data_IF_397274440995
#
_entry.id   IF_397274440995
#
_cell.length_a   1.000
_cell.length_b   1.000
_cell.length_c   1.000
_cell.angle_alpha   90.00
_cell.angle_beta   90.00
_cell.angle_gamma   90.00
#
_symmetry.space_group_name_H-M   'P 1'
#
loop_
_entity.id
_entity.type
_entity.pdbx_description
1 polymer ?
#
# COMPACT_ATOMS: atom_id res chain seq x y z
N UNK A 1 -22.17 44.01 11.69
CA UNK A 1 -21.06 43.74 10.37
C UNK A 1 -19.72 43.15 10.95
N UNK A 2 -19.63 42.79 12.64
CA UNK A 2 -18.66 41.94 13.23
C UNK A 2 -18.79 40.63 12.64
N UNK A 3 -20.32 39.84 12.68
CA UNK A 3 -20.05 38.75 12.36
C UNK A 3 -19.72 38.01 11.33
N UNK A 4 -20.33 39.20 10.10
CA UNK A 4 -19.10 38.79 8.68
C UNK A 4 -18.16 38.55 8.38
N UNK A 5 -17.55 39.55 9.39
CA UNK A 5 -15.92 39.32 9.26
C UNK A 5 -15.58 38.19 10.26
N UNK A 6 -16.02 37.77 10.90
CA UNK A 6 -15.61 36.69 11.97
C UNK A 6 -15.80 35.41 10.63
N UNK A 7 -17.42 35.02 10.19
CA UNK A 7 -17.27 33.89 9.84
C UNK A 7 -16.25 33.74 8.53
N UNK A 8 -15.48 35.02 7.66
CA UNK A 8 -15.06 34.77 7.00
C UNK A 8 -13.41 34.67 6.74
N UNK A 9 -13.18 35.57 8.16
CA UNK A 9 -11.81 34.85 8.83
C UNK A 9 -11.45 33.48 9.37
N UNK A 10 -12.38 33.01 9.84
CA UNK A 10 -12.66 31.82 10.10
C UNK A 10 -12.83 30.40 8.79
N UNK A 11 -13.46 30.79 7.52
CA UNK A 11 -13.53 30.20 6.83
C UNK A 11 -11.77 30.12 5.54
N UNK A 12 -11.30 31.45 5.73
CA UNK A 12 -9.81 31.11 5.44
C UNK A 12 -9.15 30.28 6.13
N UNK A 13 -9.35 30.54 7.34
CA UNK A 13 -8.51 29.88 7.89
C UNK A 13 -8.23 28.22 8.22
N UNK A 14 -10.05 27.54 7.85
CA UNK A 14 -9.60 26.67 8.15
C UNK A 14 -9.54 25.90 6.71
N UNK A 15 -9.27 26.66 5.27
CA UNK A 15 -8.84 26.68 3.88
C UNK A 15 -7.41 26.20 4.43
N UNK A 16 -6.65 27.59 4.89
CA UNK A 16 -5.49 27.24 5.33
C UNK A 16 -5.08 26.16 6.17
N UNK A 17 -5.57 25.30 6.75
CA UNK A 17 -5.23 24.01 7.49
C UNK A 17 -5.41 22.87 6.89
N UNK A 18 -6.87 23.03 5.48
CA UNK A 18 -7.05 21.81 4.55
C UNK A 18 -5.48 22.28 3.53
N UNK A 19 -5.19 22.77 3.20
CA UNK A 19 -4.21 23.28 2.13
C UNK A 19 -2.81 22.58 2.99
N UNK A 20 -2.42 22.96 3.98
CA UNK A 20 -1.31 22.73 4.92
C UNK A 20 -0.53 21.15 4.68
N UNK A 21 0.59 20.99 4.23
CA UNK A 21 1.05 19.79 4.13
C UNK A 21 2.67 19.40 5.37
N UNK A 22 1.90 18.71 6.44
CA UNK A 22 2.53 18.25 7.18
C UNK A 22 2.07 18.83 9.00
N UNK A 23 2.11 18.11 9.98
CA UNK A 23 1.55 18.88 11.26
C UNK A 23 2.07 19.80 11.76
N UNK A 24 3.14 20.04 12.13
CA UNK A 24 3.91 21.21 12.62
C UNK A 24 3.85 22.37 11.75
N UNK A 25 4.07 22.44 10.69
CA UNK A 25 3.59 23.55 9.29
C UNK A 25 2.48 23.75 9.29
N UNK A 26 1.42 23.41 9.52
CA UNK A 26 0.06 23.77 9.56
C UNK A 26 -0.19 24.65 10.98
N UNK A 27 0.32 23.82 12.38
CA UNK A 27 -0.06 23.98 13.47
C UNK A 27 1.01 25.71 13.47
N UNK A 28 1.70 26.04 13.03
CA UNK A 28 2.15 27.24 12.31
C UNK A 28 1.58 28.02 11.49
N UNK A 29 1.07 27.72 10.90
CA UNK A 29 0.36 28.60 9.81
C UNK A 29 -0.84 29.13 10.37
N UNK A 30 -1.81 28.67 11.07
CA UNK A 30 -2.57 28.89 12.24
C UNK A 30 -2.53 29.69 13.49
N UNK A 31 -1.01 29.85 13.66
CA UNK A 31 -0.93 30.42 14.70
C UNK A 31 0.02 31.19 13.85
N UNK A 32 0.61 31.63 13.07
CA UNK A 32 0.88 32.97 12.52
C UNK A 32 -0.25 33.61 11.82
N UNK A 33 -1.78 33.22 11.30
CA UNK A 33 -2.43 33.78 10.91
C UNK A 33 -4.00 34.04 11.95
N UNK A 34 -3.32 33.52 13.30
CA UNK A 34 -4.21 34.32 14.12
C UNK A 34 -3.59 35.40 15.32
N UNK A 35 -2.03 35.36 14.99
CA UNK A 35 -1.57 36.55 15.99
C UNK A 35 -1.31 37.34 14.84
N UNK A 36 -1.32 37.75 13.68
CA UNK A 36 -0.93 38.28 12.48
C UNK A 36 -2.37 39.13 12.10
N UNK A 37 -2.00 40.20 11.57
CA UNK A 37 -3.35 41.06 10.70
C UNK A 37 -4.86 41.26 11.34
N UNK A 38 -5.75 41.04 10.41
CA UNK A 38 -6.98 41.28 11.36
C UNK A 38 -7.93 40.31 11.81
N UNK A 39 -6.95 39.39 12.03
CA UNK A 39 -7.53 38.65 13.07
C UNK A 39 -7.07 38.91 14.48
N UNK A 40 -5.67 38.44 14.69
CA UNK A 40 -4.70 39.81 15.94
C UNK A 40 -5.39 40.62 16.24
N UNK A 41 -6.51 41.65 16.00
CA UNK A 41 -6.80 42.21 16.24
C UNK A 41 -8.41 42.60 16.43
N UNK A 42 -9.04 41.49 15.66
CA UNK A 42 -10.63 41.22 16.02
C UNK A 42 -10.67 40.16 17.27
N UNK A 43 -9.70 39.58 17.56
CA UNK A 43 -10.14 38.77 18.60
C UNK A 43 -9.21 39.14 19.82
N UNK A 44 -8.23 40.01 19.82
CA UNK A 44 -7.32 40.69 20.54
C UNK A 44 -6.05 39.67 21.07
N UNK A 45 -5.48 38.53 19.98
CA UNK A 45 -4.52 38.09 20.02
C UNK A 45 -3.32 39.01 20.22
N UNK A 46 -2.03 38.57 21.03
CA UNK A 46 -1.09 39.55 20.84
C UNK A 46 -0.21 38.34 20.89
N UNK A 47 -0.13 37.58 20.68
CA UNK A 47 0.92 36.54 20.42
C UNK A 47 0.66 35.14 20.98
N UNK A 48 1.70 33.72 19.85
CA UNK A 48 0.65 32.24 19.98
C UNK A 48 2.28 31.57 20.29
N UNK A 49 1.70 30.50 20.60
CA UNK A 49 2.76 29.36 20.98
C UNK A 49 2.49 27.99 20.88
N UNK A 50 3.38 27.14 19.74
CA UNK A 50 2.87 26.22 19.78
C UNK A 50 3.77 24.91 20.83
N UNK A 51 3.42 23.96 21.68
CA UNK A 51 4.05 23.15 22.63
C UNK A 51 3.67 21.85 21.92
N UNK A 52 4.86 21.21 21.71
CA UNK A 52 4.92 19.25 21.49
C UNK A 52 4.66 18.84 23.09
N UNK A 53 4.20 17.83 23.15
CA UNK A 53 3.92 16.65 24.07
C UNK A 53 5.45 15.81 24.30
N UNK A 54 5.48 15.74 25.52
CA UNK A 54 6.67 14.59 25.64
C UNK A 54 6.40 13.61 26.30
N UNK A 55 7.23 12.90 26.75
CA UNK A 55 6.43 12.10 28.16
C UNK A 55 6.17 12.50 29.54
N UNK A 56 6.69 13.84 30.11
CA UNK A 56 6.51 14.52 31.31
C UNK A 56 6.32 15.72 31.03
N UNK A 57 6.27 16.56 30.08
CA UNK A 57 6.10 17.53 29.70
C UNK A 57 5.66 17.91 28.48
N UNK A 58 5.34 19.40 27.92
CA UNK A 58 5.36 19.82 26.61
C UNK A 58 6.14 20.46 26.89
N UNK A 59 7.52 20.63 25.19
CA UNK A 59 8.14 21.17 24.49
C UNK A 59 7.72 22.75 24.04
N UNK A 60 8.18 23.53 24.05
CA UNK A 60 7.66 25.21 23.37
C UNK A 60 8.81 24.85 22.08
N UNK A 61 8.01 24.59 20.86
CA UNK A 61 8.57 24.54 19.51
C UNK A 61 8.37 25.64 18.96
N UNK A 62 7.63 26.68 18.99
CA UNK A 62 7.64 27.73 18.27
C UNK A 62 6.65 28.69 19.03
N UNK A 63 7.11 29.86 18.99
CA UNK A 63 6.96 31.11 19.46
C UNK A 63 6.54 32.78 18.46
N UNK A 64 5.53 33.01 18.51
CA UNK A 64 4.95 33.97 17.79
C UNK A 64 4.53 35.24 18.42
N UNK A 65 5.09 35.98 18.33
CA UNK A 65 4.62 37.77 18.97
C UNK A 65 5.77 38.32 20.30
N UNK A 66 5.36 37.89 21.73
CA UNK A 66 5.43 38.64 22.74
C UNK A 66 6.91 37.52 23.04
N UNK A 67 7.52 37.81 23.26
CA UNK A 67 9.53 37.22 23.87
C UNK A 67 10.32 36.47 22.50
N UNK A 68 9.10 36.38 21.53
CA UNK A 68 9.71 35.41 20.06
C UNK A 68 10.38 34.04 20.37
N UNK A 69 11.23 33.90 19.34
CA UNK A 69 12.27 32.53 19.47
C UNK A 69 13.09 32.97 21.13
N UNK A 70 13.16 33.69 21.85
CA UNK A 70 14.18 33.65 22.78
C UNK A 70 13.50 32.38 24.21
N UNK A 71 12.28 32.52 24.38
CA UNK A 71 12.02 31.32 24.79
C UNK A 71 11.39 29.65 24.15
N UNK A 72 11.97 29.85 23.16
CA UNK A 72 11.80 28.78 22.83
C UNK A 72 12.91 27.75 22.94
N UNK A 73 12.31 26.38 23.00
CA UNK A 73 12.97 25.15 24.13
C UNK A 73 12.96 24.80 25.16
N UNK A 74 11.80 26.35 26.04
CA UNK A 74 11.55 26.02 27.33
C UNK A 74 10.58 24.77 27.64
N UNK A 75 10.01 24.28 28.29
CA UNK A 75 9.17 23.35 28.91
C UNK A 75 7.97 23.40 29.75
N UNK A 76 6.87 22.94 29.98
CA UNK A 76 5.64 23.14 30.97
C UNK A 76 5.46 21.70 31.38
N UNK A 77 5.33 21.60 32.72
CA UNK A 77 5.34 20.11 33.25
C UNK A 77 4.06 20.10 33.21
N UNK A 78 3.59 18.65 32.85
CA UNK A 78 1.92 18.07 32.57
C UNK A 78 1.56 17.80 33.97
N UNK A 79 2.27 18.05 35.34
CA UNK A 79 1.53 18.26 36.53
C UNK A 79 1.02 19.81 37.15
N UNK A 80 1.22 20.69 36.13
CA UNK A 80 0.76 21.93 35.80
C UNK A 80 -0.53 22.46 36.41
N UNK A 81 -1.22 23.22 36.61
CA UNK A 81 -2.70 23.04 36.52
C UNK A 81 -3.67 23.36 35.34
N UNK A 82 -2.89 24.50 34.92
CA UNK A 82 -3.56 24.97 33.50
C UNK A 82 -3.27 23.70 32.51
N UNK A 83 -2.14 23.15 32.35
CA UNK A 83 -1.89 22.21 31.55
C UNK A 83 -2.74 20.99 31.84
N UNK A 84 -3.28 20.51 33.35
CA UNK A 84 -4.01 19.29 33.65
C UNK A 84 -5.60 19.91 33.42
N UNK A 85 -5.95 21.03 34.01
CA UNK A 85 -7.29 21.72 33.05
C UNK A 85 -7.36 21.31 31.37
N UNK A 86 -5.93 21.91 30.95
CA UNK A 86 -6.43 21.60 29.37
C UNK A 86 -6.51 20.70 29.25
N UNK A 87 -5.72 19.33 29.50
CA UNK A 87 -6.16 17.69 29.38
C UNK A 87 -7.01 17.15 29.45
N UNK A 88 -7.80 17.69 30.18
CA UNK A 88 -9.57 17.70 31.06
C UNK A 88 -10.46 18.03 30.23
N UNK A 89 -10.18 19.44 29.57
CA UNK A 89 -11.28 19.94 28.96
C UNK A 89 -11.25 20.36 27.48
N UNK A 90 -9.58 19.99 26.89
CA UNK A 90 -8.91 20.76 25.64
C UNK A 90 -9.04 21.58 24.69
N UNK A 91 -9.53 22.83 26.21
CA UNK A 91 -10.08 24.24 26.03
C UNK A 91 -9.57 25.01 27.47
N UNK A 92 -8.75 25.72 27.74
CA UNK A 92 -8.64 26.42 28.89
C UNK A 92 -8.58 27.63 28.77
N UNK A 93 -8.64 28.67 29.93
CA UNK A 93 -8.16 29.85 29.55
C UNK A 93 -7.43 30.01 31.05
N UNK A 94 -6.45 30.44 31.03
CA UNK A 94 -5.62 30.51 32.52
C UNK A 94 -5.58 32.32 32.82
N UNK A 95 -5.95 32.60 34.12
CA UNK A 95 -6.44 33.99 34.48
C UNK A 95 -5.27 33.84 35.85
N UNK A 96 -5.33 35.00 36.35
CA UNK A 96 -4.15 34.96 37.43
C UNK A 96 -5.25 35.17 38.23
N UNK A 97 -6.76 34.32 38.99
CA UNK A 97 -7.41 34.40 39.75
C UNK A 97 -8.10 32.58 39.41
N UNK A 98 -7.78 32.00 38.21
CA UNK A 98 -7.80 30.81 37.78
C UNK A 98 -7.39 29.91 38.91
N UNK A 99 -7.36 28.61 39.45
CA UNK A 99 -7.34 27.33 40.17
C UNK A 99 -5.71 27.18 39.65
N UNK A 100 -4.34 27.05 41.43
CA UNK A 100 -3.34 26.65 40.76
C UNK A 100 -2.61 27.56 39.74
N UNK A 101 -2.85 28.76 39.35
CA UNK A 101 -2.30 29.58 38.67
C UNK A 101 -0.68 30.09 39.65
N UNK A 102 0.08 29.93 38.59
CA UNK A 102 1.73 30.73 39.18
C UNK A 102 1.89 31.79 38.25
N UNK A 103 2.29 32.47 38.87
CA UNK A 103 2.46 33.58 38.20
C UNK A 103 4.24 33.91 38.08
N UNK A 104 4.82 32.91 38.72
CA UNK A 104 6.45 33.04 37.86
C UNK A 104 6.37 31.99 36.63
N UNK A 105 5.53 31.02 36.72
CA UNK A 105 5.45 30.08 35.31
C UNK A 105 5.39 30.93 34.34
N UNK A 106 4.23 31.46 34.90
CA UNK A 106 2.91 32.11 33.27
C UNK A 106 4.01 33.66 32.91
N UNK A 107 4.64 34.12 33.91
CA UNK A 107 5.76 35.21 33.55
C UNK A 107 6.97 34.66 32.61
N UNK A 108 7.48 33.70 32.43
CA UNK A 108 8.05 33.29 31.44
C UNK A 108 7.26 33.02 30.21
N UNK A 109 6.22 33.30 29.93
CA UNK A 109 5.97 32.86 28.59
C UNK A 109 4.88 34.17 28.37
N UNK A 110 3.90 34.55 29.16
CA UNK A 110 3.36 35.55 29.15
C UNK A 110 2.92 36.80 29.96
N UNK A 111 2.90 37.71 29.46
CA UNK A 111 2.22 38.76 30.84
C UNK A 111 0.29 38.79 31.03
N UNK A 112 -0.02 38.22 29.93
CA UNK A 112 -1.29 38.57 29.43
C UNK A 112 -2.19 37.13 30.13
N UNK A 113 -3.19 37.01 29.90
CA UNK A 113 -3.96 36.00 29.89
C UNK A 113 -3.78 34.73 29.16
N UNK A 114 -3.67 33.93 29.41
CA UNK A 114 -3.55 32.55 27.97
C UNK A 114 -4.69 31.45 27.40
N UNK A 115 -5.38 31.90 26.71
CA UNK A 115 -6.11 31.19 26.10
C UNK A 115 -5.46 29.80 25.24
N UNK A 116 -5.91 28.74 26.00
CA UNK A 116 -5.29 27.51 24.57
C UNK A 116 -6.04 26.26 24.76
N UNK A 117 -5.86 25.62 23.70
CA UNK A 117 -6.62 24.68 23.20
C UNK A 117 -5.29 23.16 23.11
N UNK A 118 -5.67 21.74 23.19
CA UNK A 118 -4.87 20.81 22.91
C UNK A 118 -5.83 20.36 21.63
N UNK A 119 -4.51 19.94 20.69
CA UNK A 119 -4.78 19.05 19.42
C UNK A 119 -4.16 17.97 19.51
N UNK A 120 -4.79 16.96 18.53
CA UNK A 120 -4.17 15.52 18.06
C UNK A 120 -3.96 14.36 19.16
N UNK A 121 -3.35 13.50 19.25
CA UNK A 121 -3.03 12.41 19.96
C UNK A 121 -2.07 11.38 19.62
N UNK A 122 -0.74 12.21 20.40
CA UNK A 122 0.33 10.99 19.95
C UNK A 122 1.18 11.46 18.43
N UNK A 123 1.97 12.89 18.98
CA UNK A 123 1.98 13.32 20.05
C UNK A 123 0.57 14.63 20.22
N UNK A 124 0.58 14.83 21.22
CA UNK A 124 -0.73 15.77 21.59
C UNK A 124 0.12 17.34 21.57
N UNK A 125 -0.39 18.56 21.04
CA UNK A 125 0.12 19.62 20.91
C UNK A 125 -0.78 20.55 21.58
N UNK A 126 -0.08 21.71 22.25
CA UNK A 126 -0.67 22.90 23.24
C UNK A 126 -0.64 24.16 22.01
N UNK A 127 -1.40 24.89 21.67
CA UNK A 127 -1.83 25.66 21.12
C UNK A 127 -2.11 26.88 21.67
N UNK A 128 -1.03 28.18 22.46
CA UNK A 128 -1.73 28.75 23.06
C UNK A 128 -1.44 30.19 22.90
N UNK A 129 -2.37 31.07 22.95
CA UNK A 129 -2.46 32.32 22.97
C UNK A 129 -2.48 33.54 24.38
N UNK A 130 -1.50 34.61 24.06
CA UNK A 130 -2.00 35.78 24.68
C UNK A 130 -3.12 36.36 24.07
N UNK A 131 -3.97 36.95 25.45
CA UNK A 131 -5.20 37.61 24.95
C UNK A 131 -5.39 38.98 25.54
N UNK A 132 -6.13 39.88 25.86
CA UNK A 132 -6.03 41.29 26.01
C UNK A 132 -7.83 40.86 26.47
N UNK A 133 -8.26 40.49 25.97
CA UNK A 133 -9.93 40.31 26.56
C UNK A 133 -10.42 38.56 26.85
N UNK A 134 -10.71 38.31 27.89
CA UNK A 134 -10.67 36.81 27.70
C UNK A 134 -12.52 36.05 27.56
N UNK A 135 -13.23 36.89 28.11
CA UNK A 135 -14.84 37.12 28.28
C UNK A 135 -15.80 36.99 27.32
N UNK A 136 -14.77 37.07 26.08
CA UNK A 136 -15.48 37.02 24.48
C UNK A 136 -15.92 35.66 24.33
N UNK A 137 -17.27 35.46 23.99
CA UNK A 137 -17.98 33.97 23.62
C UNK A 137 -17.45 33.60 21.90
N UNK A 138 -17.44 34.60 21.28
CA UNK A 138 -16.75 34.86 19.69
C UNK A 138 -15.10 34.07 19.97
N UNK A 139 -14.29 34.24 20.75
CA UNK A 139 -12.94 33.84 20.83
C UNK A 139 -13.02 32.58 21.14
N UNK A 140 -14.17 31.70 22.27
CA UNK A 140 -14.11 30.63 22.36
C UNK A 140 -14.64 29.44 21.16
N UNK A 141 -15.98 30.15 20.94
CA UNK A 141 -16.50 29.34 19.36
C UNK A 141 -15.59 29.45 18.52
N UNK A 142 -14.52 30.46 17.96
CA UNK A 142 -13.57 30.04 17.09
C UNK A 142 -12.44 29.46 17.38
N UNK A 143 -11.84 29.64 18.81
CA UNK A 143 -10.83 28.51 19.51
C UNK A 143 -11.26 27.22 19.25
N UNK A 144 -12.75 26.86 19.98
CA UNK A 144 -12.84 24.87 19.43
C UNK A 144 -13.46 25.01 18.14
N UNK A 145 -14.06 25.96 17.45
CA UNK A 145 -14.02 25.28 15.81
C UNK A 145 -12.37 25.09 15.11
N UNK A 146 -11.52 26.09 15.64
CA UNK A 146 -10.35 25.43 15.39
C UNK A 146 -9.07 24.12 15.58
N UNK A 147 -9.85 23.51 16.80
CA UNK A 147 -9.51 23.07 17.45
C UNK A 147 -9.97 21.60 16.73
N UNK A 148 -11.12 21.87 16.49
CA UNK A 148 -11.85 20.89 15.57
C UNK A 148 -11.70 20.88 14.15
N UNK A 149 -11.26 21.47 13.56
CA UNK A 149 -10.62 21.17 12.23
C UNK A 149 -9.22 20.99 12.25
N UNK A 150 -7.90 21.15 13.32
CA UNK A 150 -6.89 20.77 13.36
C UNK A 150 -7.11 19.49 14.17
N UNK A 151 -7.98 19.22 15.15
CA UNK A 151 -7.81 17.69 15.15
C UNK A 151 -8.45 16.65 14.09
N UNK A 152 -9.13 16.86 12.98
CA UNK A 152 -10.00 16.53 12.08
C UNK A 152 -8.44 15.85 11.04
N UNK A 153 -7.86 16.88 10.29
CA UNK A 153 -6.90 17.22 9.94
C UNK A 153 -5.32 16.26 10.31
N UNK A 154 -5.53 16.15 11.75
CA UNK A 154 -4.18 15.73 12.24
C UNK A 154 -4.19 13.70 12.38
N UNK A 155 -5.75 13.55 12.60
CA UNK A 155 -6.22 12.73 12.30
C UNK A 155 -6.22 11.55 11.28
N UNK A 156 -6.68 12.74 10.37
CA UNK A 156 -6.62 12.38 8.89
C UNK A 156 -4.96 11.91 8.38
N UNK A 157 -4.39 12.70 8.56
CA UNK A 157 -3.08 12.63 8.13
C UNK A 157 -2.59 11.71 9.23
N UNK A 158 -2.53 10.83 10.69
CA UNK A 158 -2.48 10.00 10.98
C UNK A 158 -2.46 8.42 10.33
N UNK A 159 -3.91 8.59 9.44
CA UNK A 159 -4.71 7.49 9.54
C UNK A 159 -3.70 7.32 7.70
N UNK A 160 -3.54 8.29 7.02
CA UNK A 160 -2.70 8.08 5.94
C UNK A 160 -1.79 7.93 6.02
N UNK A 161 -0.69 8.15 7.32
CA UNK A 161 0.30 7.32 7.44
C UNK A 161 0.55 6.01 8.01
N UNK A 162 -0.27 5.71 8.63
CA UNK A 162 -0.74 3.82 8.80
C UNK A 162 -0.77 3.56 7.38
N UNK A 163 -1.96 3.89 6.66
CA UNK A 163 -2.01 2.86 5.33
C UNK A 163 -0.52 3.07 4.43
N UNK A 164 0.45 4.22 4.42
CA UNK A 164 1.25 3.95 3.83
C UNK A 164 2.50 2.90 4.38
N UNK A 165 2.33 3.22 5.69
CA UNK A 165 3.33 2.13 6.36
C UNK A 165 2.69 0.70 5.64
N UNK A 166 1.77 0.24 5.87
CA UNK A 166 0.82 -0.87 6.06
C UNK A 166 1.36 -1.14 3.85
N UNK A 167 0.88 -0.25 3.33
CA UNK A 167 1.67 -0.62 1.92
C UNK A 167 3.09 -0.43 1.59
N UNK A 168 4.11 -0.01 2.33
CA UNK A 168 5.03 -0.43 2.44
C UNK A 168 5.80 -1.93 2.58
N UNK A 169 4.78 -2.11 3.83
CA UNK A 169 4.90 -3.55 4.72
C UNK A 169 4.32 -4.53 3.30
N UNK A 170 3.24 -4.33 2.72
CA UNK A 170 3.03 -5.12 1.59
C UNK A 170 3.90 -5.42 0.31
N UNK A 171 4.12 -4.38 -0.05
CA UNK A 171 5.33 -4.10 -1.17
C UNK A 171 6.50 -5.31 -1.03
N UNK A 172 6.88 -5.33 0.29
CA UNK A 172 8.05 -6.09 1.17
C UNK A 172 8.00 -7.48 0.31
N UNK A 173 6.86 -7.72 0.07
CA UNK A 173 6.54 -8.88 -0.02
C UNK A 173 6.82 -9.46 -1.46
N UNK A 174 6.17 -9.15 -2.14
CA UNK A 174 6.81 -9.24 -3.82
C UNK A 174 8.22 -9.02 -4.31
N UNK A 175 8.35 -10.28 -4.62
CA UNK A 175 9.59 -10.25 -5.54
C UNK A 175 10.79 -8.82 -5.93
N UNK A 176 11.47 -8.02 -5.05
CA UNK A 176 12.40 -6.92 -5.42
C UNK A 176 12.78 -7.02 -7.34
N UNK A 177 13.18 -8.76 -7.18
CA UNK A 177 13.81 -8.62 -8.71
C UNK A 177 13.41 -10.09 -9.00
N UNK A 178 13.02 -10.35 -10.03
CA UNK A 178 12.25 -12.21 -10.59
C UNK A 178 13.73 -12.59 -10.88
N UNK A 179 13.87 -13.93 -10.28
CA UNK A 179 14.62 -15.00 -10.32
C UNK A 179 14.75 -14.55 -11.84
N UNK A 180 16.18 -15.75 -12.25
CA UNK A 180 16.12 -16.18 -13.51
C UNK A 180 16.42 -17.89 -13.31
N UNK A 181 15.78 -17.86 -14.54
CA UNK A 181 15.73 -19.69 -15.06
C UNK A 181 15.90 -20.03 -16.49
N UNK A 182 16.75 -20.75 -16.73
CA UNK A 182 17.62 -20.93 -17.77
C UNK A 182 16.51 -21.09 -18.97
N UNK A 183 16.56 -20.25 -20.09
CA UNK A 183 15.88 -20.71 -20.82
C UNK A 183 14.32 -19.88 -21.40
N UNK A 184 14.41 -18.75 -19.94
CA UNK A 184 13.09 -18.12 -19.91
C UNK A 184 12.96 -16.76 -19.48
N UNK A 185 12.10 -16.40 -19.60
CA UNK A 185 11.62 -14.67 -19.61
C UNK A 185 10.37 -14.22 -18.91
N UNK A 186 10.60 -13.19 -17.67
CA UNK A 186 9.41 -12.74 -16.85
C UNK A 186 9.44 -11.56 -17.18
N UNK A 187 8.04 -11.13 -16.67
CA UNK A 187 7.87 -9.95 -16.62
C UNK A 187 6.65 -10.11 -15.14
N UNK A 188 6.24 -8.93 -14.93
CA UNK A 188 4.87 -8.59 -13.71
C UNK A 188 4.93 -7.50 -14.02
N UNK A 189 3.59 -6.99 -13.44
CA UNK A 189 3.10 -5.56 -13.52
C UNK A 189 1.69 -5.33 -12.60
N UNK A 190 1.92 -4.88 -11.46
CA UNK A 190 0.90 -4.93 -10.57
C UNK A 190 0.36 -3.44 -10.47
N UNK A 191 -0.74 -3.00 -10.31
CA UNK A 191 -1.28 -1.50 -10.23
C UNK A 191 -2.50 -1.56 -9.05
N UNK A 192 -2.34 -1.67 -7.95
CA UNK A 192 -3.65 -1.25 -7.17
C UNK A 192 -4.63 -0.35 -6.73
N UNK A 193 -5.62 -1.09 -6.77
CA UNK A 193 -7.02 0.11 -7.01
C UNK A 193 -6.90 0.85 -5.99
N UNK A 194 -6.77 0.63 -4.31
CA UNK A 194 -6.01 1.30 -2.88
C UNK A 194 -4.81 1.39 -3.03
N UNK A 195 -4.85 2.18 -1.98
CA UNK A 195 -2.92 2.09 -1.28
C UNK A 195 -2.48 0.67 -0.87
N UNK A 196 -3.64 0.09 -0.49
CA UNK A 196 -2.79 -1.57 -0.26
C UNK A 196 -3.61 -2.79 -1.44
N UNK A 197 -3.80 -3.56 -2.02
CA UNK A 197 -3.99 -4.37 -2.73
C UNK A 197 -3.89 -5.75 -2.37
N UNK A 198 -5.47 -6.42 -2.62
CA UNK A 198 -5.60 -8.06 -2.56
C UNK A 198 -4.62 -9.33 -3.25
N UNK A 199 -3.91 -8.65 -4.50
CA UNK A 199 -3.20 -9.05 -5.67
C UNK A 199 -1.79 -9.27 -5.38
N UNK A 200 -1.19 -10.30 -5.10
CA UNK A 200 0.41 -11.09 -4.91
C UNK A 200 0.52 -12.03 -6.37
N UNK A 201 2.06 -11.83 -5.97
CA UNK A 201 3.01 -13.00 -7.05
C UNK A 201 3.90 -12.87 -6.30
N UNK A 202 4.15 -14.10 -6.69
CA UNK A 202 5.87 -14.91 -5.95
C UNK A 202 6.42 -15.62 -7.15
N UNK A 203 7.89 -15.43 -7.18
CA UNK A 203 8.74 -16.34 -8.43
C UNK A 203 9.52 -17.08 -6.93
N UNK A 204 10.16 -18.36 -6.75
CA UNK A 204 10.93 -18.62 -5.94
C UNK A 204 11.43 -19.79 -6.49
N UNK A 205 12.78 -19.60 -6.58
CA UNK A 205 13.60 -20.93 -6.97
C UNK A 205 13.35 -22.07 -6.05
N UNK A 206 13.07 -23.41 -6.37
CA UNK A 206 12.86 -24.07 -5.80
C UNK A 206 14.15 -25.28 -6.14
N UNK A 207 14.09 -25.94 -6.47
CA UNK A 207 15.79 -26.61 -6.90
C UNK A 207 16.76 -25.91 -8.04
N UNK A 208 17.63 -26.74 -8.44
CA UNK A 208 18.48 -26.25 -9.51
C UNK A 208 17.88 -26.64 -10.66
N UNK A 209 17.31 -25.71 -11.37
CA UNK A 209 16.46 -25.77 -12.33
C UNK A 209 14.85 -25.80 -12.55
N UNK A 210 14.78 -25.45 -11.53
CA UNK A 210 13.12 -25.45 -11.32
C UNK A 210 12.91 -24.13 -10.39
N UNK A 211 11.64 -23.48 -10.74
CA UNK A 211 10.98 -22.50 -9.88
C UNK A 211 9.95 -22.60 -9.79
N UNK A 212 9.29 -22.22 -8.46
CA UNK A 212 7.89 -21.91 -8.02
C UNK A 212 7.31 -20.67 -8.56
N UNK A 213 6.01 -20.54 -9.31
CA UNK A 213 5.11 -19.17 -9.69
C UNK A 213 3.95 -18.93 -9.22
N UNK A 214 3.86 -18.28 -8.07
CA UNK A 214 2.06 -18.13 -8.24
C UNK A 214 1.86 -16.62 -8.52
N UNK A 215 0.39 -16.34 -8.69
CA UNK A 215 -0.53 -15.40 -8.97
C UNK A 215 -1.74 -15.73 -7.89
N UNK A 216 -2.37 -14.94 -6.65
CA UNK A 216 -3.17 -15.08 -6.05
C UNK A 216 -4.16 -13.70 -6.45
N UNK A 217 -5.18 -13.81 -5.62
CA UNK A 217 -6.06 -12.51 -5.09
C UNK A 217 -6.75 -12.73 -4.47
N UNK A 218 -7.05 -11.84 -3.30
CA UNK A 218 -8.14 -12.10 -2.37
C UNK A 218 -8.87 -11.36 -2.18
N UNK A 219 -10.41 -11.96 -2.33
CA UNK A 219 -11.35 -11.21 -2.70
C UNK A 219 -12.00 -10.09 -1.86
N UNK A 220 -11.97 -8.61 -2.34
CA UNK A 220 -12.25 -7.37 -2.16
C UNK A 220 -11.07 -6.75 -2.10
N UNK A 221 -11.08 -5.70 -1.50
CA UNK A 221 -9.40 -4.40 -2.23
C UNK A 221 -9.31 -3.63 -0.41
N UNK A 222 -8.54 -3.11 -0.29
CA UNK A 222 -7.85 -2.65 0.69
C UNK A 222 -7.18 -3.53 1.82
N UNK A 223 -6.40 -2.73 2.95
CA UNK A 223 -6.12 -3.53 4.34
C UNK A 223 -6.64 -5.31 4.51
N UNK A 224 -7.67 -5.59 4.68
CA UNK A 224 -7.77 -6.60 5.08
C UNK A 224 -7.51 -7.96 3.31
N UNK A 225 -7.74 -7.21 2.52
CA UNK A 225 -7.80 -8.54 1.18
C UNK A 225 -5.85 -8.42 1.22
N UNK A 226 -4.79 -7.18 1.75
CA UNK A 226 -3.97 -6.89 1.80
C UNK A 226 -3.47 -8.32 2.86
N UNK A 227 -3.53 -8.26 4.10
CA UNK A 227 -3.24 -8.93 5.06
C UNK A 227 -3.84 -10.48 4.55
N UNK A 228 -5.27 -10.87 4.00
CA UNK A 228 -5.23 -12.09 3.78
C UNK A 228 -3.91 -12.91 2.58
N UNK A 229 -3.63 -11.85 1.25
CA UNK A 229 -2.65 -12.20 0.83
C UNK A 229 -1.29 -12.02 1.13
N UNK A 230 -0.89 -11.69 1.61
CA UNK A 230 0.50 -12.16 3.22
C UNK A 230 0.44 -13.64 3.75
N UNK A 231 -0.88 -13.74 3.91
CA UNK A 231 -0.44 -15.15 4.16
C UNK A 231 -0.38 -16.41 3.51
N UNK A 232 -1.22 -15.46 2.58
CA UNK A 232 -0.91 -16.62 1.16
C UNK A 232 0.41 -16.53 0.47
N UNK A 233 1.43 -15.82 0.72
CA UNK A 233 2.50 -15.78 0.57
C UNK A 233 3.65 -16.59 1.15
N UNK A 234 3.01 -16.17 2.46
CA UNK A 234 3.92 -16.99 3.75
C UNK A 234 3.54 -18.59 3.76
N UNK A 235 2.53 -18.58 3.38
CA UNK A 235 1.65 -20.09 3.65
C UNK A 235 2.99 -21.00 2.17
N UNK A 236 2.87 -20.53 0.95
CA UNK A 236 3.31 -20.82 0.09
C UNK A 236 4.92 -21.13 0.21
N UNK A 237 5.16 -20.09 0.46
CA UNK A 237 6.95 -20.14 0.75
C UNK A 237 7.26 -20.99 2.05
N UNK A 238 6.11 -21.11 3.22
CA UNK A 238 6.71 -22.52 4.05
C UNK A 238 6.29 -23.74 3.57
N UNK A 239 5.79 -24.20 2.31
CA UNK A 239 5.34 -24.75 1.76
C UNK A 239 6.55 -25.59 0.80
N UNK A 240 6.91 -25.04 0.16
CA UNK A 240 8.30 -25.06 -0.97
C UNK A 240 9.58 -25.13 -0.13
N UNK A 241 10.18 -24.64 1.35
CA UNK A 241 11.03 -25.40 2.09
C UNK A 241 10.84 -26.89 2.39
N UNK A 242 9.62 -27.81 2.23
CA UNK A 242 9.37 -28.95 3.15
C UNK A 242 9.65 -30.17 1.52
N UNK A 243 9.70 -29.62 0.09
CA UNK A 243 9.45 -30.48 -1.18
C UNK A 243 8.83 -31.42 -0.45
N UNK A 244 7.27 -30.34 -0.65
CA UNK A 244 5.71 -31.22 -0.67
C UNK A 244 5.48 -31.27 -1.89
N UNK A 245 4.27 -32.60 -2.21
CA UNK A 245 3.68 -31.94 -3.32
C UNK A 245 2.62 -31.06 -3.91
N UNK A 246 2.55 -30.44 -4.71
CA UNK A 246 2.00 -29.60 -5.32
C UNK A 246 0.83 -28.99 -4.83
N UNK A 247 0.44 -29.99 -4.80
CA UNK A 247 -1.52 -30.59 -4.39
C UNK A 247 -1.63 -30.25 -2.67
N UNK A 248 -0.71 -31.03 -2.41
CA UNK A 248 -0.33 -30.96 -0.84
C UNK A 248 -0.11 -29.22 -0.24
N UNK A 249 0.91 -28.68 -0.42
CA UNK A 249 0.50 -27.49 0.11
C UNK A 249 -0.37 -26.68 -0.32
N UNK A 250 -0.85 -26.19 -1.97
CA UNK A 250 -2.41 -25.88 -1.48
C UNK A 250 -3.58 -26.25 -1.09
N UNK A 251 -3.42 -27.26 -0.43
CA UNK A 251 -4.61 -28.06 0.01
C UNK A 251 -4.44 -27.81 1.89
N UNK A 252 -2.94 -27.45 2.06
CA UNK A 252 -2.48 -27.14 3.35
C UNK A 252 -2.90 -25.60 3.84
N UNK A 253 -2.65 -24.92 2.73
CA UNK A 253 -2.85 -23.60 2.11
C UNK A 253 -4.27 -23.39 2.45
N UNK A 254 -5.12 -23.82 2.18
CA UNK A 254 -6.62 -23.80 1.90
C UNK A 254 -7.03 -24.11 3.56
N UNK A 255 -6.45 -24.82 4.59
CA UNK A 255 -7.16 -25.23 5.71
C UNK A 255 -6.60 -24.02 6.37
N UNK A 256 -4.91 -23.64 6.44
CA UNK A 256 -5.18 -22.33 7.10
C UNK A 256 -6.14 -20.83 6.43
N UNK A 257 -6.22 -20.82 5.80
CA UNK A 257 -6.80 -19.64 4.52
C UNK A 257 -8.13 -20.11 5.26
N UNK A 258 -8.74 -21.15 5.29
CA UNK A 258 -10.23 -21.38 6.18
C UNK A 258 -10.14 -20.70 7.37
N UNK A 259 -9.38 -20.73 8.46
CA UNK A 259 -9.44 -20.62 9.62
C UNK A 259 -9.06 -19.04 10.26
N UNK A 260 -8.67 -18.71 8.97
CA UNK A 260 -7.56 -17.43 9.10
C UNK A 260 -8.51 -15.85 8.41
N UNK A 261 -9.49 -16.49 7.31
CA UNK A 261 -10.63 -15.92 6.75
C UNK A 261 -11.30 -15.32 7.13
N UNK A 262 -12.47 -13.57 7.23
CA UNK A 262 -13.69 -13.44 7.55
C UNK A 262 -14.53 -14.06 6.84
N UNK A 263 -15.54 -14.65 7.43
CA UNK A 263 -16.66 -15.17 6.90
C UNK A 263 -17.47 -14.00 5.79
N UNK A 264 -17.54 -15.29 4.55
CA UNK A 264 -17.78 -14.98 3.31
C UNK A 264 -16.81 -14.59 2.17
N UNK A 265 -15.59 -14.47 2.48
CA UNK A 265 -14.61 -14.17 2.11
C UNK A 265 -13.69 -15.45 0.88
N UNK A 266 -12.82 -15.33 0.18
CA UNK A 266 -12.13 -16.66 -0.87
C UNK A 266 -10.69 -15.79 -1.35
N UNK A 267 -9.75 -16.62 -1.74
CA UNK A 267 -9.07 -16.27 -2.09
C UNK A 267 -8.68 -16.94 -3.54
N UNK A 268 -8.09 -16.74 -4.48
CA UNK A 268 -8.26 -17.28 -5.67
C UNK A 268 -6.58 -17.70 -6.01
N UNK A 269 -6.07 -18.76 -6.28
CA UNK A 269 -4.84 -19.02 -6.38
C UNK A 269 -4.41 -19.57 -7.76
N UNK A 270 -3.40 -19.36 -8.46
CA UNK A 270 -2.70 -20.40 -9.48
C UNK A 270 -1.22 -20.47 -8.77
N UNK A 271 -0.60 -21.42 -9.03
CA UNK A 271 0.81 -21.99 -8.76
C UNK A 271 1.29 -22.97 -9.96
N UNK A 272 2.34 -22.95 -9.83
CA UNK A 272 3.28 -23.37 -11.02
C UNK A 272 4.47 -24.20 -10.62
N UNK A 273 4.84 -24.87 -10.89
CA UNK A 273 6.39 -25.45 -11.06
C UNK A 273 6.41 -25.75 -12.26
N UNK A 274 8.08 -24.39 -12.67
CA UNK A 274 8.19 -24.89 -14.04
C UNK A 274 9.85 -25.36 -14.45
N UNK A 275 10.55 -26.16 -14.69
CA UNK A 275 11.42 -26.82 -14.86
C UNK A 275 12.55 -25.98 -15.91
N UNK A 276 13.20 -26.16 -16.13
CA UNK A 276 14.26 -25.17 -17.05
C UNK A 276 14.11 -25.95 -18.37
N UNK A 277 13.90 -27.93 -18.71
CA UNK A 277 13.53 -28.19 -20.00
C UNK A 277 11.72 -27.95 -20.26
N UNK A 278 11.30 -26.46 -19.46
CA UNK A 278 9.91 -26.70 -20.42
C UNK A 278 8.61 -27.32 -19.43
N UNK A 279 8.95 -28.02 -19.07
CA UNK A 279 7.83 -29.07 -18.20
C UNK A 279 7.16 -27.90 -16.88
N UNK A 280 5.42 -27.57 -17.10
CA UNK A 280 5.27 -27.35 -15.92
C UNK A 280 3.84 -28.15 -15.45
N UNK A 281 4.03 -27.95 -14.16
CA UNK A 281 3.18 -28.56 -13.12
C UNK A 281 2.48 -27.50 -12.32
N UNK A 282 1.05 -27.63 -12.26
CA UNK A 282 0.13 -26.51 -11.92
C UNK A 282 -0.71 -27.54 -11.63
N UNK A 283 -1.51 -25.79 -9.89
CA UNK A 283 -2.66 -26.54 -9.46
C UNK A 283 -3.88 -24.87 -9.99
N UNK A 284 -4.93 -24.75 -10.24
CA UNK A 284 -5.54 -23.40 -10.42
C UNK A 284 -6.90 -23.72 -9.75
N UNK A 285 -6.49 -22.86 -8.28
CA UNK A 285 -7.40 -22.99 -7.39
C UNK A 285 -8.63 -21.94 -7.88
N UNK A 286 -9.15 -22.03 -8.21
CA UNK A 286 -10.43 -21.06 -8.60
C UNK A 286 -10.14 -19.56 -9.18
N UNK A 287 -8.80 -19.63 -9.96
CA UNK A 287 -8.44 -18.19 -10.24
C UNK A 287 -8.64 -18.25 -11.93
N UNK A 288 -8.41 -16.75 -12.11
CA UNK A 288 -8.15 -16.54 -13.83
C UNK A 288 -7.85 -17.48 -14.89
N UNK A 289 -8.62 -18.69 -15.80
CA UNK A 289 -7.74 -19.32 -16.43
C UNK A 289 -6.58 -18.64 -17.45
N UNK A 290 -5.49 -18.90 -16.96
CA UNK A 290 -4.20 -18.50 -17.73
C UNK A 290 -4.22 -18.07 -19.05
N UNK A 291 -3.66 -17.62 -20.02
CA UNK A 291 -3.62 -17.57 -21.28
C UNK A 291 -2.06 -18.42 -21.77
N UNK A 292 -2.36 -19.57 -22.33
CA UNK A 292 -0.75 -19.95 -23.37
C UNK A 292 -1.38 -19.33 -24.79
N UNK A 293 -0.29 -18.47 -24.67
CA UNK A 293 0.02 -17.95 -26.34
C UNK A 293 0.74 -18.57 -27.06
N UNK A 294 0.53 -19.24 -27.95
CA UNK A 294 1.56 -20.46 -28.58
C UNK A 294 2.22 -19.44 -30.00
N UNK A 295 3.64 -19.94 -30.45
CA UNK A 295 4.27 -19.32 -31.40
C UNK A 295 3.72 -19.16 -32.71
N UNK A 296 2.69 -19.59 -33.33
CA UNK A 296 1.80 -19.56 -34.41
C UNK A 296 0.63 -18.51 -34.23
N UNK A 297 0.28 -18.22 -32.84
CA UNK A 297 -0.79 -17.44 -32.23
C UNK A 297 -2.22 -18.11 -31.89
N UNK A 298 -1.92 -19.39 -31.84
CA UNK A 298 -3.44 -20.11 -31.22
C UNK A 298 -3.16 -19.57 -29.92
N UNK A 299 -4.26 -20.12 -29.08
CA UNK A 299 -4.55 -19.27 -27.76
C UNK A 299 -5.55 -20.10 -27.05
N UNK A 300 -4.77 -20.65 -26.17
CA UNK A 300 -5.37 -21.84 -24.79
C UNK A 300 -5.41 -21.18 -23.38
N UNK A 301 -6.51 -21.92 -23.09
CA UNK A 301 -6.39 -21.82 -21.62
C UNK A 301 -6.04 -22.67 -21.15
N UNK A 302 -5.46 -22.48 -19.86
CA UNK A 302 -5.26 -23.13 -18.36
C UNK A 302 -6.63 -23.60 -17.71
N UNK A 303 -6.80 -24.43 -17.58
CA UNK A 303 -8.25 -25.15 -16.93
C UNK A 303 -7.96 -25.09 -15.29
N UNK A 304 -9.23 -24.31 -14.88
CA UNK A 304 -9.24 -24.64 -13.24
C UNK A 304 -9.47 -26.14 -12.86
N UNK A 305 -8.59 -26.50 -11.68
CA UNK A 305 -7.99 -27.59 -11.03
C UNK A 305 -8.42 -28.05 -9.85
N UNK A 306 -9.45 -26.80 -9.62
CA UNK A 306 -10.14 -27.27 -7.73
C UNK A 306 -10.24 -25.79 -7.58
N UNK A 307 -11.50 -25.81 -6.41
CA UNK A 307 -12.32 -24.49 -5.96
C UNK A 307 -11.16 -23.90 -5.32
N UNK A 308 -11.72 -22.43 -5.31
CA UNK A 308 -11.05 -20.98 -4.52
C UNK A 308 -10.68 -21.42 -3.13
N UNK A 309 -9.38 -20.82 -2.51
CA UNK A 309 -9.01 -21.38 -1.11
C UNK A 309 -9.89 -20.64 0.12
N UNK A 310 -10.28 -21.01 0.97
CA UNK A 310 -11.32 -20.97 2.22
C UNK A 310 -12.61 -21.48 2.39
N UNK A 311 -13.74 -21.19 1.28
CA UNK A 311 -14.93 -21.70 1.32
C UNK A 311 -14.78 -23.10 2.29
N UNK A 312 -14.10 -23.73 1.47
CA UNK A 312 -14.30 -25.31 1.77
C UNK A 312 -13.05 -26.42 2.52
N UNK A 313 -13.40 -26.27 3.88
CA UNK A 313 -11.98 -26.73 4.23
C UNK A 313 -11.20 -28.17 4.45
N UNK A 314 -11.55 -28.80 3.48
CA UNK A 314 -11.31 -29.81 2.93
C UNK A 314 -11.61 -29.98 1.56
N UNK A 315 -11.01 -28.98 0.80
CA UNK A 315 -10.75 -29.00 -0.44
C UNK A 315 -9.86 -29.75 -0.93
N UNK A 316 -10.22 -30.61 -2.26
CA UNK A 316 -9.11 -31.41 -2.97
C UNK A 316 -8.81 -30.30 -4.36
N UNK A 317 -7.54 -30.49 -4.80
CA UNK A 317 -6.66 -29.98 -5.48
C UNK A 317 -6.09 -31.04 -7.13
N UNK A 318 -6.35 -31.18 -8.02
CA UNK A 318 -6.29 -31.50 -8.88
C UNK A 318 -4.94 -31.39 -9.37
N UNK A 319 -3.23 -31.99 -9.77
CA UNK A 319 -2.71 -31.52 -10.47
C UNK A 319 -2.46 -31.67 -12.04
N UNK A 320 -2.13 -30.65 -12.56
CA UNK A 320 -2.19 -30.12 -13.98
C UNK A 320 -1.19 -30.24 -14.29
N UNK A 321 -0.59 -30.67 -15.80
CA UNK A 321 0.50 -30.65 -16.55
C UNK A 321 0.56 -30.00 -18.02
N UNK A 322 1.08 -29.19 -18.45
CA UNK A 322 1.66 -28.75 -19.36
C UNK A 322 3.13 -28.77 -20.24
N UNK A 323 3.69 -28.76 -20.82
CA UNK A 323 4.99 -27.89 -21.85
C UNK A 323 4.58 -27.17 -22.11
N UNK A 324 5.58 -25.52 -21.56
CA UNK A 324 5.58 -24.69 -22.48
C UNK A 324 6.73 -24.64 -23.48
N UNK A 325 6.71 -24.73 -24.71
CA UNK A 325 7.18 -25.01 -25.72
C UNK A 325 8.35 -23.55 -25.94
N UNK A 326 9.67 -23.66 -26.76
CA UNK A 326 10.37 -22.94 -27.21
C UNK A 326 9.29 -21.61 -27.92
N UNK A 327 9.68 -20.15 -27.61
CA UNK A 327 9.05 -19.13 -28.56
C UNK A 327 6.96 -18.76 -28.07
N UNK A 328 6.74 -19.72 -27.07
CA UNK A 328 5.65 -19.73 -26.04
C UNK A 328 5.41 -18.85 -25.16
N UNK A 329 4.36 -18.40 -25.18
CA UNK A 329 3.98 -17.36 -23.47
C UNK A 329 2.96 -17.62 -22.78
N UNK A 330 3.17 -17.42 -21.51
CA UNK A 330 2.36 -18.06 -20.33
C UNK A 330 1.84 -16.37 -19.87
N UNK A 331 0.41 -16.24 -20.07
CA UNK A 331 0.26 -14.67 -19.21
C UNK A 331 -0.81 -15.41 -18.05
N UNK A 332 -0.68 -14.82 -16.97
CA UNK A 332 -1.54 -14.54 -15.86
C UNK A 332 -1.84 -13.25 -15.94
N UNK A 333 -3.43 -13.36 -15.26
CA UNK A 333 -3.61 -12.17 -14.64
C UNK A 333 -5.21 -12.03 -13.53
N UNK A 334 -5.22 -11.09 -13.30
CA UNK A 334 -5.81 -11.23 -12.23
C UNK A 334 -7.52 -10.53 -12.61
N UNK A 335 -8.63 -10.42 -12.04
CA UNK A 335 -10.00 -10.66 -12.63
C UNK A 335 -10.33 -8.94 -13.06
N UNK A 336 -9.74 -7.71 -11.94
CA UNK A 336 -9.74 -6.44 -12.64
C UNK A 336 -8.88 -6.07 -13.49
N UNK A 337 -7.91 -7.37 -14.23
CA UNK A 337 -7.66 -6.66 -15.96
C UNK A 337 -9.19 -6.99 -16.79
N UNK A 338 -9.81 -8.18 -16.47
CA UNK A 338 -11.16 -8.42 -17.18
C UNK A 338 -12.47 -7.37 -17.04
N UNK A 339 -12.58 -7.28 -15.95
CA UNK A 339 -13.63 -6.69 -15.07
C UNK A 339 -13.46 -5.02 -15.26
N UNK A 340 -12.64 -4.30 -15.94
CA UNK A 340 -12.51 -3.22 -16.18
C UNK A 340 -13.47 -2.60 -17.39
N UNK A 341 -14.18 -1.72 -16.29
CA UNK A 341 -15.27 -1.46 -17.47
C UNK A 341 -15.05 0.42 -18.15
N UNK A 342 -15.67 0.09 -19.33
CA UNK A 342 -15.68 1.13 -20.50
C UNK A 342 -16.14 2.45 -19.31
N UNK A 343 -15.94 3.65 -19.79
CA UNK A 343 -16.51 4.85 -19.21
C UNK A 343 -17.91 5.09 -19.19
N UNK A 344 -18.84 5.06 -18.47
CA UNK A 344 -20.31 5.53 -18.76
C UNK A 344 -20.52 6.12 -20.04
N UNK A 345 -21.25 5.90 -20.68
CA UNK A 345 -22.26 6.91 -21.93
C UNK A 345 -22.73 8.28 -20.96
N UNK A 346 -23.08 9.00 -21.48
CA UNK A 346 -23.92 10.06 -21.42
C UNK A 346 -25.29 9.73 -20.50
N UNK A 347 -26.20 10.34 -19.53
CA UNK A 347 -27.12 9.78 -18.25
C UNK A 347 -28.14 9.05 -19.02
N UNK A 348 -28.34 9.44 -20.68
CA UNK A 348 -29.21 8.86 -21.36
C UNK A 348 -29.10 7.24 -21.74
N UNK A 349 -28.17 6.66 -21.84
CA UNK A 349 -28.11 5.54 -22.34
C UNK A 349 -27.92 4.52 -21.12
N UNK A 350 -29.28 3.58 -20.98
CA UNK A 350 -29.90 2.46 -20.35
C UNK A 350 -28.49 1.35 -20.44
N UNK A 351 -27.73 1.17 -21.31
CA UNK A 351 -26.66 -0.19 -21.33
C UNK A 351 -25.50 0.04 -20.35
N UNK A 352 -26.06 -1.42 -20.23
CA UNK A 352 -24.91 -1.64 -18.50
C UNK A 352 -22.92 -1.46 -19.08
N UNK A 353 -22.44 -0.56 -18.95
CA UNK A 353 -21.06 -0.35 -19.32
C UNK A 353 -20.25 -1.88 -19.41
N UNK A 354 -19.39 -1.72 -20.58
CA UNK A 354 -19.19 -3.12 -21.33
C UNK A 354 -17.81 -3.22 -20.38
N UNK A 355 -17.44 -4.53 -19.76
CA UNK A 355 -16.15 -5.18 -19.69
C UNK A 355 -15.09 -4.90 -20.69
N UNK A 356 -13.87 -5.04 -20.19
CA UNK A 356 -12.42 -4.92 -20.76
C UNK A 356 -12.94 -6.50 -21.60
N UNK A 357 -13.15 -8.00 -20.90
CA UNK A 357 -13.20 -8.84 -21.22
C UNK A 357 -12.01 -9.25 -21.91
N UNK A 358 -11.91 -10.69 -22.27
CA UNK A 358 -11.38 -11.61 -22.54
C UNK A 358 -10.90 -11.33 -24.03
N UNK A 359 -11.53 -10.99 -24.76
CA UNK A 359 -11.38 -11.23 -26.25
C UNK A 359 -10.18 -9.54 -26.54
N UNK A 360 -10.15 -8.60 -25.80
CA UNK A 360 -9.71 -7.66 -25.84
C UNK A 360 -8.29 -8.03 -25.47
N UNK A 361 -7.92 -8.47 -24.39
CA UNK A 361 -6.90 -9.37 -23.70
C UNK A 361 -6.10 -10.43 -24.38
N UNK A 362 -6.59 -11.05 -25.33
CA UNK A 362 -6.84 -11.72 -26.22
C UNK A 362 -5.85 -11.08 -27.40
N UNK A 363 -6.53 -10.43 -27.87
CA UNK A 363 -6.14 -9.45 -29.20
C UNK A 363 -4.95 -8.58 -28.57
N UNK A 364 -4.55 -7.69 -27.28
CA UNK A 364 -3.44 -7.41 -26.96
C UNK A 364 -1.94 -8.45 -27.25
N UNK A 365 -2.28 -9.36 -26.66
CA UNK A 365 -1.68 -10.70 -26.42
C UNK A 365 -0.72 -10.90 -27.94
N UNK A 366 -1.84 -11.16 -28.58
CA UNK A 366 -1.84 -11.80 -30.33
C UNK A 366 -0.94 -10.56 -30.80
N UNK A 367 -1.48 -9.41 -30.63
CA UNK A 367 -0.56 -8.04 -31.13
C UNK A 367 0.55 -7.78 -30.82
N UNK A 368 1.30 -8.21 -29.33
CA UNK A 368 2.01 -8.08 -29.18
C UNK A 368 3.61 -9.54 -28.70
N UNK A 369 3.26 -10.58 -29.36
CA UNK A 369 3.37 -11.93 -29.05
C UNK A 369 4.65 -12.30 -29.73
N UNK A 370 5.37 -10.99 -30.73
CA UNK A 370 6.58 -11.29 -31.28
C UNK A 370 7.40 -10.13 -29.70
N UNK A 371 7.20 -9.34 -29.30
CA UNK A 371 7.75 -7.90 -28.47
C UNK A 371 8.31 -8.95 -27.43
N UNK A 372 9.09 -8.35 -26.24
CA UNK A 372 9.68 -9.14 -24.82
C UNK A 372 8.48 -9.11 -24.02
N UNK A 373 8.50 -10.09 -22.75
CA UNK A 373 7.76 -10.52 -21.89
C UNK A 373 6.97 -8.66 -21.29
N UNK A 374 8.33 -7.98 -20.51
CA UNK A 374 7.96 -6.61 -20.68
C UNK A 374 7.06 -5.88 -21.35
N UNK A 375 7.49 -5.85 -22.70
CA UNK A 375 6.55 -4.91 -23.80
C UNK A 375 4.98 -5.90 -23.82
N UNK A 376 5.16 -6.84 -23.91
CA UNK A 376 3.53 -8.21 -23.24
C UNK A 376 2.74 -7.02 -22.44
N UNK A 377 3.41 -7.47 -20.76
CA UNK A 377 2.99 -6.76 -19.44
C UNK A 377 2.54 -5.45 -19.91
N UNK A 378 3.78 -4.38 -20.23
CA UNK A 378 2.99 -3.03 -20.33
C UNK A 378 2.13 -2.96 -21.59
N UNK A 379 1.69 -3.50 -22.66
CA UNK A 379 0.70 -3.00 -23.68
C UNK A 379 -0.74 -4.00 -22.97
N UNK A 380 -0.32 -4.88 -21.86
CA UNK A 380 -2.00 -5.24 -21.27
C UNK A 380 -2.20 -3.83 -20.46
N UNK A 381 -1.84 -3.82 -19.40
CA UNK A 381 -1.58 -2.63 -18.70
C UNK A 381 -2.17 -1.42 -19.05
N UNK A 382 -1.61 -0.67 -20.46
CA UNK A 382 -1.71 0.24 -21.38
C UNK A 382 -3.08 0.65 -21.87
N UNK A 383 -3.31 -0.54 -22.22
CA UNK A 383 -4.97 -1.10 -22.91
C UNK A 383 -5.92 -1.04 -22.03
N UNK A 384 -5.67 -1.93 -21.14
CA UNK A 384 -6.86 -1.96 -19.64
C UNK A 384 -7.05 -0.34 -19.44
N UNK A 385 -5.75 0.49 -18.80
CA UNK A 385 -5.95 2.24 -18.34
C UNK A 385 -6.87 2.83 -19.58
N UNK A 386 -6.35 2.62 -20.74
CA UNK A 386 -6.98 3.39 -21.73
C UNK A 386 -8.59 2.73 -21.80
N UNK A 387 -8.97 1.83 -22.00
CA UNK A 387 -9.96 1.27 -21.80
C UNK A 387 -11.10 2.14 -20.93
N UNK A 388 -10.47 2.38 -19.20
CA UNK A 388 -11.13 2.31 -18.54
C UNK A 388 -11.42 3.92 -18.25
N UNK A 389 -10.57 4.60 -19.41
CA UNK A 389 -10.24 6.40 -19.37
C UNK A 389 -9.66 6.59 -18.50
N UNK A 390 -10.31 7.76 -17.31
CA UNK A 390 -9.80 8.29 -16.46
C UNK A 390 -10.69 7.78 -14.94
N UNK A 391 -11.27 6.95 -15.51
CA UNK A 391 -12.63 6.56 -14.14
C UNK A 391 -11.19 5.96 -13.46
N UNK A 392 -11.44 6.11 -11.73
CA UNK A 392 -10.68 5.23 -11.00
C UNK A 392 -10.81 3.65 -11.08
N UNK A 393 -9.28 2.76 -10.68
CA UNK A 393 -9.47 1.43 -10.53
C UNK A 393 -10.36 0.75 -9.72
N UNK A 394 -11.41 -0.01 -10.40
CA UNK A 394 -12.77 -0.81 -9.29
C UNK A 394 -11.93 -2.15 -8.60
N UNK A 395 -10.70 -2.67 -9.09
CA UNK A 395 -10.22 -3.67 -8.56
C UNK A 395 -8.46 -3.34 -8.71
N UNK A 396 -7.97 -4.43 -7.96
CA UNK A 396 -6.75 -4.64 -8.39
C UNK A 396 -6.58 -5.14 -9.89
N UNK A 397 -5.24 -5.00 -10.29
CA UNK A 397 -4.94 -5.38 -11.92
C UNK A 397 -3.30 -6.03 -11.48
N UNK A 398 -3.09 -6.94 -11.92
CA UNK A 398 -1.90 -8.04 -11.64
C UNK A 398 -1.95 -8.72 -13.26
N UNK A 399 -0.71 -8.31 -14.02
CA UNK A 399 -0.14 -9.08 -15.18
C UNK A 399 1.00 -10.20 -14.82
N UNK A 400 1.53 -11.19 -15.19
CA UNK A 400 2.62 -12.01 -14.78
C UNK A 400 2.80 -12.78 -16.49
N UNK A 401 3.66 -12.35 -16.86
CA UNK A 401 4.42 -12.81 -18.42
C UNK A 401 5.49 -13.73 -18.19
N UNK A 402 5.07 -15.46 -18.41
CA UNK A 402 6.45 -16.04 -18.85
C UNK A 402 6.80 -16.66 -20.21
N UNK A 403 8.06 -16.46 -20.71
CA UNK A 403 8.32 -16.92 -21.95
C UNK A 403 9.56 -17.63 -21.34
N UNK A 404 8.91 -18.98 -22.71
CA UNK A 404 10.30 -19.78 -23.02
C UNK A 404 10.82 -19.32 -24.22
N UNK A 405 12.38 -18.70 -23.66
CA UNK A 405 12.90 -18.20 -25.20
C UNK A 405 13.40 -18.91 -26.48
N UNK A 406 13.26 -18.68 -27.23
CA UNK A 406 13.63 -19.18 -28.88
C UNK A 406 15.13 -20.44 -28.91
N UNK A 407 15.93 -19.59 -28.15
CA UNK A 407 16.97 -20.06 -28.22
C UNK A 407 17.46 -20.94 -26.80
N UNK A 408 17.10 -21.44 -26.57
CA UNK A 408 17.45 -22.64 -25.29
C UNK A 408 17.60 -23.72 -25.78
N UNK A 409 18.90 -23.77 -26.82
CA UNK A 409 19.00 -25.70 -27.75
C UNK A 409 20.32 -25.53 -27.90
N UNK A 410 21.22 -24.60 -27.81
CA UNK A 410 22.39 -24.43 -28.73
C UNK A 410 23.34 -24.82 -27.30
N UNK A 411 23.40 -24.36 -26.29
CA UNK A 411 24.72 -24.83 -25.06
C UNK A 411 24.65 -26.03 -24.32
N UNK A 412 25.47 -27.11 -25.07
CA UNK A 412 26.38 -27.89 -24.48
C UNK A 412 26.09 -29.57 -25.35
N UNK A 413 26.61 -29.17 -26.62
CA UNK A 413 27.21 -30.40 -27.17
C UNK A 413 28.48 -30.10 -27.10
N UNK A 414 29.30 -30.04 -25.92
CA UNK A 414 30.98 -30.32 -25.55
C UNK A 414 31.18 -31.64 -26.02
N UNK A 415 31.75 -31.36 -27.37
CA UNK A 415 32.25 -33.38 -27.92
C UNK A 415 32.66 -33.41 -26.68
N UNK A 416 32.12 -34.93 -26.47
CA UNK A 416 32.59 -36.14 -26.08
C UNK A 416 34.01 -36.87 -27.07
N UNK A 417 35.25 -35.90 -26.93
CA UNK A 417 36.33 -36.86 -27.15
C UNK A 417 36.40 -38.33 -26.79
N UNK A 418 36.29 -39.53 -27.75
CA UNK A 418 36.59 -39.91 -27.28
C UNK A 418 38.14 -40.44 -26.73
N UNK A 419 37.94 -41.04 -25.67
CA UNK A 419 39.20 -41.71 -25.01
C UNK A 419 39.65 -42.91 -25.67
N UNK A 420 41.24 -42.19 -26.37
CA UNK A 420 41.64 -43.28 -27.23
C UNK A 420 42.35 -44.33 -26.02
N UNK A 421 41.66 -45.66 -26.20
CA UNK A 421 42.26 -46.56 -25.28
C UNK A 421 43.50 -46.95 -25.82
N UNK A 422 45.00 -46.36 -25.30
CA UNK A 422 45.67 -47.27 -25.86
C UNK A 422 46.36 -48.58 -25.55
N UNK A 423 46.71 -49.69 -25.97
CA UNK A 423 46.69 -51.47 -25.83
C UNK A 423 47.67 -51.03 -24.98
N UNK A 424 47.77 -51.73 -24.52
CA UNK A 424 48.89 -52.78 -22.99
C UNK A 424 50.17 -52.75 -23.92
N UNK A 425 51.06 -52.09 -23.63
CA UNK A 425 52.68 -52.55 -23.32
C UNK A 425 53.04 -53.95 -22.97
N UNK A 426 52.96 -54.85 -23.11
CA UNK A 426 53.27 -55.94 -22.97
C UNK A 426 54.57 -56.15 -22.47
N UNK A 427 54.48 -56.77 -21.28
CA UNK A 427 55.84 -57.50 -20.13
C UNK A 427 56.96 -58.10 -21.24
N UNK A 428 58.20 -58.03 -21.32
CA UNK A 428 58.81 -58.39 -21.46
C UNK A 428 59.48 -59.25 -20.39
N UNK A 429 60.07 -60.56 -20.32
CA UNK A 429 60.69 -61.40 -19.62
C UNK A 429 62.55 -61.16 -19.17
N UNK A 430 62.74 -61.39 -17.57
CA UNK A 430 64.13 -61.41 -17.26
C UNK A 430 64.59 -61.70 -16.35
N UNK A 431 64.47 -62.81 -15.80
CA UNK A 431 65.14 -63.73 -14.99
C UNK A 431 65.15 -63.41 -13.06
#
# INVERSE_FOLDING_TARGET
>A
MLHKKFYRALENLLRDIDSAEGDEQMLQTVVEALTGGEHAALFGIASGRIYRERSLDFLLIESIGEYGEAIEGKTVTKDYAAVQHLLERRLWITRPDSPGYDAAVEAQFSHMNNAAILVGQNPSYILSFSVEQDDRDDLLVMLEAIRAAIGLKLRQGALESQLRQAQTIQASLLPRRLPELAGFEFAARTLPADEVGGDVYDLQPLETGMLGLMLADASGHGLPAALQARDVVVGMRMGQSHNEKITAQVERLNRVVHHTLLSSRFITLFYAEIEDNGNVTYVNAGHCPPLLVAADGEVFELQTSGPVLGPLPDATYRRCYMTLRPGETLVLFTDGILERLAPGGDDDDEAEPEAFGRDNLVRVCLAQRHGGVDAVADAIIEAVRAYGGHAPLDDDMTVLVVRRSAQSGEHQQESLTPLSLEPPVGGGDGV
#
